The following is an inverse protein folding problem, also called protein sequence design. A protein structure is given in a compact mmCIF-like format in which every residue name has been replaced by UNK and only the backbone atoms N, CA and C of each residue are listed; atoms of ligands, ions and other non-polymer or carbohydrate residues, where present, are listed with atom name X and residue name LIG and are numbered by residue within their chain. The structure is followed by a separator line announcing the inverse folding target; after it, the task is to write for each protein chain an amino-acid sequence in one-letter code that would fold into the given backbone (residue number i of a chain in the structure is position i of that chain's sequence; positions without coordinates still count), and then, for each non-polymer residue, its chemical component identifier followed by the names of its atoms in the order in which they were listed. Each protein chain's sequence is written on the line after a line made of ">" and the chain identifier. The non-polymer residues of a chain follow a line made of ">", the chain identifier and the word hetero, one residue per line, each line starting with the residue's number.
data_IF_694723403741
#
_entry.id   IF_694723403741
#
_cell.length_a   1.000
_cell.length_b   1.000
_cell.length_c   1.000
_cell.angle_alpha   90.00
_cell.angle_beta   90.00
_cell.angle_gamma   90.00
#
_symmetry.space_group_name_H-M   'P 1'
#
loop_
_entity.id
_entity.type
_entity.pdbx_description
1 polymer ?
#
# COMPACT_ATOMS: atom_id res chain seq x y z
N UNK A 1 35.28 12.41 -28.55
CA UNK A 1 34.94 11.33 -28.02
C UNK A 1 34.19 11.81 -26.41
N UNK A 2 32.96 10.55 -26.11
CA UNK A 2 32.47 11.15 -24.93
C UNK A 2 33.36 11.44 -23.72
N UNK A 3 32.65 12.44 -23.06
CA UNK A 3 33.37 12.55 -21.43
C UNK A 3 32.52 12.16 -21.03
N UNK A 4 33.47 12.17 -19.17
CA UNK A 4 32.98 12.04 -17.91
C UNK A 4 32.54 13.14 -17.09
N UNK A 5 31.41 12.95 -16.74
CA UNK A 5 30.87 14.06 -16.60
C UNK A 5 31.25 14.58 -15.05
N UNK A 6 31.50 13.39 -14.06
CA UNK A 6 31.67 13.51 -12.44
C UNK A 6 30.91 13.32 -11.73
N UNK A 7 30.91 13.59 -10.37
CA UNK A 7 29.59 13.05 -9.91
C UNK A 7 28.27 14.39 -9.74
N UNK A 8 27.08 13.54 -9.40
CA UNK A 8 25.59 14.49 -9.49
C UNK A 8 25.59 15.11 -10.65
N UNK A 9 26.40 14.70 -12.01
CA UNK A 9 25.86 14.82 -13.26
C UNK A 9 25.90 13.96 -14.19
N UNK A 10 24.85 13.70 -15.23
CA UNK A 10 25.03 12.66 -16.36
C UNK A 10 25.31 13.53 -17.55
N UNK A 11 26.03 12.74 -18.78
CA UNK A 11 26.01 13.09 -20.63
C UNK A 11 25.10 12.92 -20.98
N UNK A 12 24.05 14.20 -21.53
CA UNK A 12 23.30 14.04 -22.42
C UNK A 12 23.52 14.36 -24.46
N UNK A 13 22.94 13.76 -24.47
CA UNK A 13 22.51 13.66 -26.06
C UNK A 13 24.39 13.30 -26.87
N UNK A 14 25.18 12.44 -26.07
CA UNK A 14 26.70 12.21 -27.09
C UNK A 14 26.28 10.59 -27.39
N UNK A 15 27.04 11.31 -28.22
CA UNK A 15 26.80 9.56 -29.77
C UNK A 15 26.96 10.01 -31.55
N UNK A 16 27.02 9.60 -32.03
CA UNK A 16 27.62 9.93 -33.25
C UNK A 16 28.91 11.00 -33.95
N UNK A 17 28.77 11.73 -34.07
CA UNK A 17 29.94 13.35 -34.29
C UNK A 17 28.86 14.27 -32.78
N UNK A 18 28.61 13.62 -32.07
CA UNK A 18 28.19 14.79 -30.82
C UNK A 18 28.86 14.87 -29.54
N UNK A 19 29.60 15.06 -29.41
CA UNK A 19 30.23 15.21 -27.81
C UNK A 19 29.48 15.33 -26.59
N UNK A 20 28.13 15.67 -26.95
CA UNK A 20 27.50 15.80 -25.55
C UNK A 20 27.73 16.65 -24.78
N UNK A 21 26.74 16.93 -23.81
CA UNK A 21 26.69 17.98 -22.54
C UNK A 21 26.44 17.76 -21.29
N UNK A 22 27.54 17.74 -20.34
CA UNK A 22 26.83 17.69 -18.78
C UNK A 22 25.91 18.17 -18.32
N UNK A 23 24.79 17.41 -17.52
CA UNK A 23 23.74 18.47 -17.15
C UNK A 23 23.76 17.45 -15.76
N UNK A 24 22.82 18.46 -14.57
CA UNK A 24 23.14 18.16 -13.26
C UNK A 24 21.81 17.09 -13.73
N UNK A 25 22.21 16.61 -12.57
CA UNK A 25 20.93 15.25 -12.09
C UNK A 25 19.58 15.79 -11.88
N UNK A 26 18.37 15.24 -11.96
CA UNK A 26 17.55 15.67 -11.45
C UNK A 26 17.47 15.48 -10.00
N UNK A 27 16.47 16.39 -9.71
CA UNK A 27 16.63 16.34 -7.68
C UNK A 27 15.64 14.87 -7.43
N UNK A 28 16.02 14.49 -5.97
CA UNK A 28 15.78 13.80 -5.49
C UNK A 28 14.52 13.50 -4.95
N UNK A 29 14.24 12.12 -5.33
CA UNK A 29 12.85 11.82 -5.38
C UNK A 29 11.66 11.84 -4.04
N UNK A 30 10.88 12.65 -4.17
CA UNK A 30 10.03 12.89 -3.08
C UNK A 30 9.24 11.84 -2.24
N UNK A 31 8.37 11.62 -1.28
CA UNK A 31 7.72 10.98 -0.44
C UNK A 31 6.83 10.61 -1.41
N UNK A 32 5.73 9.30 -1.56
CA UNK A 32 5.34 8.98 -2.96
C UNK A 32 5.80 8.74 -4.05
N UNK A 33 7.56 8.90 -4.56
CA UNK A 33 7.85 8.25 -5.52
C UNK A 33 9.41 7.63 -5.11
N UNK A 34 9.61 6.45 -5.91
CA UNK A 34 11.15 5.99 -5.54
C UNK A 34 12.05 6.38 -6.92
N UNK A 35 13.04 5.99 -6.75
CA UNK A 35 14.52 6.50 -7.48
C UNK A 35 14.51 4.75 -8.24
N UNK A 36 13.93 4.63 -9.71
CA UNK A 36 13.85 3.41 -10.55
C UNK A 36 15.47 3.41 -11.29
N UNK A 37 16.01 4.60 -11.62
CA UNK A 37 17.34 5.01 -12.41
C UNK A 37 18.02 5.81 -11.41
N UNK A 38 18.98 5.70 -10.90
CA UNK A 38 20.08 6.33 -10.27
C UNK A 38 20.90 7.05 -10.92
N UNK A 39 20.94 8.29 -10.99
CA UNK A 39 21.89 9.51 -11.02
C UNK A 39 23.07 8.52 -11.21
N UNK A 40 23.85 8.83 -13.11
CA UNK A 40 25.37 8.12 -13.02
C UNK A 40 25.77 9.30 -13.95
N UNK A 41 26.95 9.02 -13.81
CA UNK A 41 27.28 9.90 -15.49
C UNK A 41 26.71 9.78 -17.03
N UNK A 42 26.25 8.58 -17.13
CA UNK A 42 25.21 8.13 -18.34
C UNK A 42 23.57 8.24 -18.22
N UNK A 43 23.13 8.56 -17.46
CA UNK A 43 21.78 8.28 -17.09
C UNK A 43 21.38 9.33 -15.61
N UNK A 44 20.10 10.28 -16.27
CA UNK A 44 19.67 10.87 -15.40
C UNK A 44 19.23 10.55 -14.47
N UNK A 45 18.51 10.67 -13.19
CA UNK A 45 17.62 10.27 -12.05
C UNK A 45 16.30 10.00 -12.57
N UNK A 46 15.37 9.02 -12.69
CA UNK A 46 14.08 9.04 -12.61
C UNK A 46 13.56 8.56 -11.69
N UNK A 47 12.51 9.23 -11.29
CA UNK A 47 11.66 8.83 -10.00
C UNK A 47 10.39 8.59 -10.83
N UNK A 48 9.62 7.40 -10.04
CA UNK A 48 8.69 7.01 -10.44
C UNK A 48 7.94 6.57 -9.22
N UNK A 49 6.05 7.35 -9.67
CA UNK A 49 5.05 7.54 -8.50
C UNK A 49 4.61 5.88 -7.80
N UNK A 50 4.98 6.14 -6.79
CA UNK A 50 4.17 4.92 -6.13
C UNK A 50 2.69 4.62 -6.79
N UNK A 51 1.73 5.06 -7.02
CA UNK A 51 0.31 5.11 -6.94
C UNK A 51 0.37 4.55 -8.92
N UNK A 52 1.61 4.62 -9.66
CA UNK A 52 1.76 3.96 -11.08
C UNK A 52 2.03 2.46 -10.87
N UNK A 53 2.28 2.26 -9.61
CA UNK A 53 2.76 0.67 -9.96
C UNK A 53 1.22 -0.27 -10.15
N UNK A 54 1.38 -1.21 -10.41
CA UNK A 54 0.07 -2.62 -10.12
C UNK A 54 -0.13 -2.32 -9.25
N UNK A 55 -2.21 -2.20 -9.19
CA UNK A 55 -2.74 -2.61 -7.64
C UNK A 55 -2.37 -3.65 -7.18
N UNK A 56 -2.37 -3.99 -5.99
CA UNK A 56 -1.95 -4.93 -5.03
C UNK A 56 -3.03 -6.16 -4.85
N UNK A 57 -3.27 -7.33 -4.96
CA UNK A 57 -4.36 -8.49 -4.66
C UNK A 57 -5.64 -7.63 -4.04
N UNK A 58 -6.31 -8.54 -4.02
CA UNK A 58 -7.65 -8.11 -2.92
C UNK A 58 -6.73 -8.70 -1.71
N UNK A 59 -7.24 -7.72 -0.20
CA UNK A 59 -7.06 -8.42 0.90
C UNK A 59 -5.01 -8.05 1.15
N UNK A 60 -4.33 -7.09 0.53
CA UNK A 60 -3.37 -6.57 0.23
C UNK A 60 -3.21 -4.80 0.21
N UNK A 61 -2.30 -4.21 0.94
CA UNK A 61 -1.69 -2.71 0.73
C UNK A 61 -0.38 -3.20 0.59
N UNK A 62 -0.41 -1.66 -0.36
CA UNK A 62 1.21 -1.42 -0.84
C UNK A 62 2.45 -0.87 0.98
N UNK A 63 3.24 -1.64 1.23
CA UNK A 63 3.88 -1.49 2.35
C UNK A 63 5.35 -1.27 1.74
N UNK A 64 5.53 0.05 2.11
CA UNK A 64 7.23 0.71 1.91
C UNK A 64 7.23 1.15 1.15
N UNK A 65 6.41 1.74 0.08
CA UNK A 65 6.80 2.67 -1.17
C UNK A 65 7.71 3.84 -1.08
N UNK A 66 8.43 4.49 -1.93
CA UNK A 66 8.53 5.64 -1.55
C UNK A 66 10.65 5.56 -1.77
N UNK A 67 10.90 6.71 -2.36
CA UNK A 67 12.43 7.19 -2.28
C UNK A 67 13.51 5.83 -2.70
N UNK A 68 13.49 5.04 -2.14
CA UNK A 68 14.66 3.94 -2.34
C UNK A 68 13.76 2.63 -3.10
N UNK A 69 12.10 2.79 -2.95
CA UNK A 69 11.88 1.10 -3.00
C UNK A 69 10.20 1.67 -3.59
N UNK A 70 9.94 0.87 -4.55
CA UNK A 70 8.66 0.56 -5.10
C UNK A 70 7.67 -0.26 -4.47
N UNK A 71 8.07 -0.26 -2.87
CA UNK A 71 7.23 -1.03 -2.06
C UNK A 71 6.77 -2.67 -2.29
N UNK A 72 6.17 -3.40 -1.49
CA UNK A 72 5.54 -4.65 -1.79
C UNK A 72 4.22 -4.63 -1.18
N UNK A 73 3.19 -5.84 -2.08
CA UNK A 73 2.20 -6.08 -1.27
C UNK A 73 2.26 -6.65 0.08
N UNK A 74 1.79 -6.32 1.01
CA UNK A 74 1.74 -6.99 2.26
C UNK A 74 0.02 -7.42 2.62
N UNK A 75 -0.04 -8.34 3.42
CA UNK A 75 -1.10 -8.97 3.80
C UNK A 75 -1.70 -7.82 4.38
N UNK A 76 -3.22 -7.52 4.69
CA UNK A 76 -4.04 -6.74 5.59
C UNK A 76 -4.09 -7.84 7.11
N UNK A 77 -3.53 -6.80 8.01
CA UNK A 77 -3.57 -7.76 9.40
C UNK A 77 -5.12 -7.73 9.79
N UNK A 78 -4.85 -9.04 10.42
CA UNK A 78 -6.05 -9.40 11.27
C UNK A 78 -6.78 -8.13 12.41
N UNK A 79 -8.02 -7.88 12.69
CA UNK A 79 -8.41 -7.01 14.01
C UNK A 79 -8.71 -8.13 15.19
N UNK A 80 -8.03 -7.10 16.24
CA UNK A 80 -8.71 -8.09 17.70
C UNK A 80 -10.04 -8.66 17.99
N UNK A 81 -9.85 -9.65 18.32
CA UNK A 81 -11.62 -10.09 18.53
C UNK A 81 -12.79 -8.83 19.13
N UNK A 82 -13.60 -8.78 18.40
CA UNK A 82 -14.97 -8.20 18.76
C UNK A 82 -14.28 -6.81 17.58
N UNK A 83 -14.10 -7.08 16.48
CA UNK A 83 -13.40 -5.61 15.48
C UNK A 83 -13.18 -6.86 14.18
N UNK A 84 -13.75 -6.07 12.99
CA UNK A 84 -13.39 -6.20 11.73
C UNK A 84 -12.99 -5.19 10.99
N UNK A 85 -11.87 -5.79 10.19
CA UNK A 85 -11.35 -4.88 9.12
C UNK A 85 -11.93 -4.05 7.74
N UNK A 86 -11.94 -2.60 7.82
CA UNK A 86 -12.72 -2.08 6.97
C UNK A 86 -11.68 -1.04 6.28
N UNK A 87 -11.96 -1.36 4.94
CA UNK A 87 -10.99 -0.72 4.11
C UNK A 87 -9.36 -0.55 4.16
N UNK A 88 -9.20 -2.35 4.04
CA UNK A 88 -7.77 -2.33 3.45
C UNK A 88 -7.98 -2.40 1.95
N UNK A 89 -6.62 -2.41 1.32
CA UNK A 89 -7.03 -2.15 -0.08
C UNK A 89 -5.39 -1.39 -0.72
N UNK A 90 -4.87 -1.14 -1.96
CA UNK A 90 -3.49 -1.26 -2.45
C UNK A 90 -3.31 0.25 -1.72
N UNK A 91 -4.20 1.35 -1.47
CA UNK A 91 -3.90 2.61 -1.00
C UNK A 91 -3.87 2.25 0.81
N UNK A 92 -4.19 1.53 1.16
CA UNK A 92 -4.96 1.43 2.56
C UNK A 92 -4.80 0.58 3.07
N UNK A 93 -3.90 0.03 4.48
CA UNK A 93 -4.05 -0.60 5.65
C UNK A 93 -5.14 -1.02 6.10
N UNK A 94 -6.38 -0.11 5.95
CA UNK A 94 -7.17 -0.13 6.74
C UNK A 94 -7.56 -0.16 8.07
N UNK A 95 -8.53 -0.06 8.74
CA UNK A 95 -8.72 0.47 10.17
C UNK A 95 -9.64 -1.04 10.84
N UNK A 96 -9.37 -0.87 12.15
CA UNK A 96 -10.23 -2.30 12.57
C UNK A 96 -11.37 -1.32 13.12
N UNK A 97 -12.88 -1.53 13.49
CA UNK A 97 -14.10 -1.44 13.33
C UNK A 97 -14.62 -2.41 14.63
N UNK A 98 -15.27 -1.59 16.02
CA UNK A 98 -15.70 -2.26 16.71
C UNK A 98 -17.00 -2.62 15.91
N UNK A 99 -17.10 -4.32 16.52
CA UNK A 99 -18.92 -4.98 16.53
C UNK A 99 -19.44 -4.41 16.75
N UNK A 100 -20.56 -3.46 16.57
CA UNK A 100 -21.82 -2.84 16.85
C UNK A 100 -22.68 -3.65 17.84
N UNK A 101 -23.40 -3.24 18.46
CA UNK A 101 -24.69 -3.79 19.11
C UNK A 101 -25.76 -4.35 18.19
N UNK A 102 -26.41 -5.46 18.83
CA UNK A 102 -27.48 -5.55 17.94
C UNK A 102 -29.04 -5.73 18.74
N UNK A 103 -30.23 -5.40 18.27
CA UNK A 103 -31.67 -4.65 19.00
C UNK A 103 -31.51 -6.15 19.85
N UNK A 104 -32.32 -5.30 20.47
CA UNK A 104 -32.81 -6.59 22.31
C UNK A 104 -33.40 -7.65 21.04
N UNK A 105 -33.20 -8.88 21.62
CA UNK A 105 -33.85 -10.26 21.19
C UNK A 105 -32.90 -10.94 20.22
N UNK A 106 -31.64 -10.32 19.96
CA UNK A 106 -30.74 -10.66 19.08
C UNK A 106 -28.84 -10.60 19.43
N UNK A 107 -28.39 -11.35 18.80
CA UNK A 107 -26.87 -11.13 19.11
C UNK A 107 -26.14 -11.41 17.90
N UNK A 108 -25.36 -11.19 17.76
CA UNK A 108 -24.34 -10.30 16.57
C UNK A 108 -23.46 -11.99 16.26
N UNK A 109 -23.31 -12.53 14.54
CA UNK A 109 -22.46 -13.17 14.67
C UNK A 109 -22.07 -13.01 13.36
N UNK A 110 -20.50 -14.04 13.37
CA UNK A 110 -19.61 -13.89 11.85
C UNK A 110 -19.16 -12.12 11.92
N UNK A 111 -19.09 -11.30 13.26
CA UNK A 111 -18.12 -10.18 12.86
C UNK A 111 -16.81 -10.81 13.63
N UNK A 112 -16.00 -10.57 12.24
CA UNK A 112 -14.60 -11.09 12.30
C UNK A 112 -13.76 -10.58 10.89
N UNK A 113 -12.53 -10.77 10.75
CA UNK A 113 -11.82 -10.49 9.88
C UNK A 113 -12.48 -9.54 8.90
N UNK A 114 -12.85 -9.38 7.75
CA UNK A 114 -13.56 -8.27 7.06
C UNK A 114 -14.86 -8.20 6.87
N UNK A 115 -15.66 -9.31 8.00
CA UNK A 115 -17.02 -9.30 8.29
C UNK A 115 -17.79 -8.44 9.12
N UNK A 116 -18.28 -7.62 8.96
CA UNK A 116 -19.26 -7.02 9.99
C UNK A 116 -20.14 -7.73 11.12
N UNK A 117 -20.22 -8.72 10.44
CA UNK A 117 -21.29 -9.45 11.18
C UNK A 117 -22.63 -9.03 10.48
N UNK A 118 -23.61 -10.23 11.37
CA UNK A 118 -25.21 -9.89 11.24
C UNK A 118 -25.78 -10.60 12.23
N UNK A 119 -26.68 -9.95 12.66
CA UNK A 119 -27.91 -9.91 13.76
C UNK A 119 -28.84 -10.78 13.58
N UNK A 120 -28.61 -12.35 14.60
CA UNK A 120 -29.30 -13.18 14.48
C UNK A 120 -30.70 -13.06 15.44
N UNK A 121 -31.45 -13.78 15.56
CA UNK A 121 -32.44 -14.01 16.34
C UNK A 121 -32.11 -14.73 17.89
N UNK A 122 -32.14 -14.65 19.18
CA UNK A 122 -31.97 -15.56 19.66
C UNK A 122 -32.82 -16.66 19.60
N UNK A 123 -32.79 -18.00 19.69
CA UNK A 123 -33.68 -18.80 20.01
C UNK A 123 -34.56 -18.44 20.95
N UNK A 124 -35.61 -19.16 21.01
CA UNK A 124 -37.09 -19.16 21.78
C UNK A 124 -36.61 -20.58 22.61
N UNK A 125 -36.21 -20.27 23.69
CA UNK A 125 -36.20 -21.86 24.29
C UNK A 125 -37.52 -22.45 24.18
N UNK A 126 -37.65 -23.57 24.44
CA UNK A 126 -38.43 -24.57 24.04
C UNK A 126 -39.55 -24.33 25.85
N UNK A 127 -40.65 -24.50 25.96
CA UNK A 127 -40.91 -24.52 27.31
C UNK A 127 -40.64 -24.98 28.13
N UNK A 128 -40.15 -24.14 29.55
CA UNK A 128 -39.45 -24.86 30.61
C UNK A 128 -37.46 -25.22 30.63
N UNK A 129 -37.08 -24.51 29.35
CA UNK A 129 -35.82 -24.63 29.68
C UNK A 129 -35.18 -23.04 29.72
N UNK A 130 -34.11 -23.07 30.23
CA UNK A 130 -33.18 -21.58 30.44
C UNK A 130 -31.82 -22.26 29.92
N UNK A 131 -31.23 -21.02 29.35
CA UNK A 131 -29.79 -21.15 28.96
C UNK A 131 -28.85 -20.10 29.84
N UNK A 132 -27.65 -21.11 30.54
CA UNK A 132 -27.23 -20.40 31.90
C UNK A 132 -25.55 -19.77 31.26
#
# INVERSE_FOLDING_TARGET
>A
MCQDCGQERYLYGCGGEEEGECRDCSEACEAGSYELVACSPRTDRECVPCDSQPPCPAGEFREGCGVVSAGKCAPCAACPAGSFRMGCDTGSKGTCQTCGSCPAGQYRSSCSGVDPGVCKPCDACPEGEYRS
#
